data_IF_214685731988
#
_entry.id   IF_214685731988
#
_cell.length_a   1.000
_cell.length_b   1.000
_cell.length_c   1.000
_cell.angle_alpha   90.00
_cell.angle_beta   90.00
_cell.angle_gamma   90.00
#
_symmetry.space_group_name_H-M   'P 1'
#
loop_
_entity.id
_entity.type
_entity.pdbx_description
1 polymer ?
#
# COMPACT_ATOMS: atom_id res chain seq x y z
N UNK A 1 -12.14 -27.51 -46.76
CA UNK A 1 -12.98 -29.06 -47.48
C UNK A 1 -13.21 -28.19 -49.00
N UNK A 2 -13.59 -27.36 -49.67
CA UNK A 2 -13.46 -26.57 -50.61
C UNK A 2 -12.23 -26.95 -51.54
N UNK A 3 -11.17 -26.64 -50.69
CA UNK A 3 -9.64 -26.15 -51.32
C UNK A 3 -8.95 -27.42 -52.02
N UNK A 4 -9.41 -28.79 -51.08
CA UNK A 4 -8.68 -29.57 -51.50
C UNK A 4 -9.61 -30.18 -52.65
N UNK A 5 -10.88 -30.49 -52.58
CA UNK A 5 -11.69 -30.74 -53.75
C UNK A 5 -11.93 -29.88 -55.03
N UNK A 6 -11.62 -28.46 -55.45
CA UNK A 6 -11.62 -27.69 -56.01
C UNK A 6 -10.20 -27.48 -56.67
N UNK A 7 -9.30 -27.62 -56.15
CA UNK A 7 -7.72 -27.06 -56.56
C UNK A 7 -7.50 -28.51 -56.71
N UNK A 8 -7.43 -29.25 -56.30
CA UNK A 8 -6.61 -30.80 -56.18
C UNK A 8 -7.44 -32.02 -56.76
N UNK A 9 -8.21 -31.73 -57.26
CA UNK A 9 -9.37 -33.06 -57.66
C UNK A 9 -9.88 -33.85 -56.75
N UNK A 10 -9.40 -33.59 -55.24
CA UNK A 10 -9.52 -34.62 -54.06
C UNK A 10 -10.34 -34.11 -52.89
N UNK A 11 -11.34 -35.67 -53.10
CA UNK A 11 -12.39 -35.35 -52.02
C UNK A 11 -12.11 -36.61 -51.06
N UNK A 12 -11.46 -36.02 -49.99
CA UNK A 12 -10.52 -36.74 -48.75
C UNK A 12 -12.23 -37.13 -47.96
N UNK A 13 -12.45 -38.14 -47.55
CA UNK A 13 -13.33 -38.43 -46.62
C UNK A 13 -13.40 -37.92 -45.17
N UNK A 14 -14.48 -37.83 -44.75
CA UNK A 14 -14.03 -37.07 -42.66
C UNK A 14 -13.12 -38.05 -41.91
N UNK A 15 -13.22 -39.22 -42.67
CA UNK A 15 -12.05 -40.19 -41.83
C UNK A 15 -10.35 -39.65 -42.04
N UNK A 16 -10.70 -39.74 -43.19
CA UNK A 16 -9.13 -39.77 -44.03
C UNK A 16 -8.84 -38.06 -43.31
N UNK A 17 -9.44 -36.59 -43.41
CA UNK A 17 -8.96 -35.94 -43.05
C UNK A 17 -9.01 -35.99 -40.86
N UNK A 18 -9.21 -36.95 -40.38
CA UNK A 18 -9.40 -36.98 -38.81
C UNK A 18 -8.26 -37.88 -38.75
N UNK A 19 -7.72 -38.70 -39.19
CA UNK A 19 -6.37 -39.29 -39.36
C UNK A 19 -5.07 -38.22 -39.84
N UNK A 20 -5.17 -37.43 -41.08
CA UNK A 20 -4.53 -36.08 -40.95
C UNK A 20 -4.23 -35.55 -39.41
N UNK A 21 -5.33 -34.96 -39.31
CA UNK A 21 -5.42 -34.26 -37.96
C UNK A 21 -4.09 -34.48 -37.32
N UNK A 22 -4.68 -35.95 -36.48
CA UNK A 22 -4.36 -36.40 -35.56
C UNK A 22 -2.85 -36.70 -35.87
N UNK A 23 -2.21 -37.45 -36.99
CA UNK A 23 -0.91 -37.23 -37.82
C UNK A 23 -0.27 -35.89 -37.66
N UNK A 24 -0.85 -35.05 -37.68
CA UNK A 24 -0.05 -33.53 -37.84
C UNK A 24 0.01 -32.61 -36.32
N UNK A 25 -0.72 -33.46 -35.58
CA UNK A 25 -0.72 -33.21 -33.99
C UNK A 25 -1.98 -31.99 -33.79
N UNK A 26 -2.83 -32.17 -34.74
CA UNK A 26 -3.63 -31.12 -34.99
C UNK A 26 -5.43 -31.43 -33.60
N UNK A 27 -4.70 -31.35 -32.67
CA UNK A 27 -5.65 -31.56 -31.52
C UNK A 27 -6.51 -30.62 -30.96
N UNK A 28 -8.11 -30.81 -31.17
CA UNK A 28 -8.89 -29.82 -30.99
C UNK A 28 -9.13 -29.08 -29.57
N UNK A 29 -8.69 -30.36 -28.36
CA UNK A 29 -8.83 -29.88 -27.10
C UNK A 29 -7.22 -29.80 -26.36
N UNK A 30 -7.23 -29.05 -25.50
CA UNK A 30 -5.96 -28.91 -24.56
C UNK A 30 -5.93 -30.12 -23.64
N UNK A 31 -4.97 -31.05 -23.68
CA UNK A 31 -4.88 -32.04 -22.67
C UNK A 31 -4.21 -31.75 -21.50
N UNK A 32 -4.47 -32.12 -20.03
CA UNK A 32 -4.02 -31.66 -18.89
C UNK A 32 -2.66 -31.49 -18.60
N UNK A 33 -1.51 -32.02 -19.24
CA UNK A 33 -0.77 -31.93 -19.48
C UNK A 33 -0.23 -30.59 -20.02
N UNK A 34 -0.59 -30.46 -21.41
CA UNK A 34 -0.47 -29.34 -22.52
C UNK A 34 -0.70 -27.58 -21.33
N UNK A 35 -1.42 -27.97 -20.21
CA UNK A 35 -2.61 -26.74 -19.35
C UNK A 35 -1.69 -26.77 -18.67
N UNK A 36 -1.07 -27.79 -17.58
CA UNK A 36 0.15 -27.74 -16.86
C UNK A 36 1.01 -26.73 -17.55
N UNK A 37 2.21 -26.94 -18.65
CA UNK A 37 2.69 -26.04 -19.14
C UNK A 37 2.13 -24.76 -19.44
N UNK A 38 0.90 -24.59 -20.01
CA UNK A 38 0.84 -23.00 -19.92
C UNK A 38 0.52 -22.24 -18.61
N UNK A 39 -0.33 -22.93 -17.62
CA UNK A 39 0.43 -22.51 -16.04
C UNK A 39 1.25 -22.28 -15.63
N UNK A 40 1.96 -22.85 -15.98
CA UNK A 40 3.45 -22.59 -15.67
C UNK A 40 4.40 -22.04 -16.10
N UNK A 41 4.09 -21.42 -17.66
CA UNK A 41 4.12 -20.49 -18.31
C UNK A 41 4.07 -18.93 -17.72
N UNK A 42 2.45 -19.02 -17.51
CA UNK A 42 1.84 -17.68 -17.43
C UNK A 42 2.35 -17.51 -15.56
N UNK A 43 2.33 -18.65 -14.74
CA UNK A 43 2.70 -17.81 -13.70
C UNK A 43 4.00 -17.45 -13.78
N UNK A 44 5.28 -17.74 -14.25
CA UNK A 44 6.42 -17.25 -14.61
C UNK A 44 6.07 -16.03 -15.22
N UNK A 45 5.69 -15.83 -16.40
CA UNK A 45 5.36 -14.78 -16.78
C UNK A 45 4.38 -13.34 -16.16
N UNK A 46 3.52 -13.86 -15.11
CA UNK A 46 3.03 -12.70 -14.11
C UNK A 46 3.82 -11.86 -13.43
N UNK A 47 4.19 -13.30 -12.73
CA UNK A 47 5.56 -12.38 -11.82
C UNK A 47 7.14 -11.60 -12.73
N UNK A 48 6.74 -11.48 -13.87
CA UNK A 48 7.87 -10.57 -14.44
C UNK A 48 6.84 -9.40 -14.86
N UNK A 49 5.58 -9.44 -14.31
CA UNK A 49 4.32 -8.50 -14.92
C UNK A 49 3.87 -8.63 -16.46
N UNK A 50 4.16 -9.76 -16.93
CA UNK A 50 3.75 -9.78 -18.89
C UNK A 50 2.48 -10.99 -18.37
N UNK A 51 1.23 -10.17 -18.85
CA UNK A 51 0.20 -10.42 -19.58
C UNK A 51 0.37 -11.75 -20.11
N UNK A 52 -0.08 -13.21 -20.65
CA UNK A 52 -0.43 -14.12 -21.27
C UNK A 52 -1.20 -14.31 -22.02
N UNK A 53 -1.53 -14.59 -23.33
CA UNK A 53 -2.26 -14.59 -24.14
C UNK A 53 -1.57 -16.17 -24.77
N UNK A 54 -2.56 -17.21 -24.74
CA UNK A 54 -1.76 -18.25 -25.26
C UNK A 54 -2.72 -18.68 -26.60
N UNK A 55 -2.01 -19.14 -27.68
CA UNK A 55 -2.98 -18.88 -29.20
C UNK A 55 -2.14 -20.37 -29.62
N UNK A 56 -3.14 -21.03 -29.96
CA UNK A 56 -3.27 -22.81 -30.30
C UNK A 56 -4.16 -22.88 -31.52
N UNK A 57 -3.43 -23.22 -32.74
CA UNK A 57 -3.73 -23.42 -34.02
C UNK A 57 -4.32 -22.11 -34.33
N UNK A 58 -3.87 -21.40 -33.85
CA UNK A 58 -4.45 -19.45 -34.45
C UNK A 58 -6.07 -19.55 -33.79
N UNK A 59 -6.04 -19.93 -32.85
CA UNK A 59 -7.46 -19.56 -31.65
C UNK A 59 -7.18 -19.41 -30.48
N UNK A 60 -7.21 -18.28 -29.44
CA UNK A 60 -7.52 -18.33 -27.95
C UNK A 60 -7.54 -19.61 -27.07
N UNK A 61 -6.96 -19.64 -26.46
CA UNK A 61 -6.87 -20.48 -25.31
C UNK A 61 -7.40 -19.68 -24.18
N UNK A 62 -8.72 -20.62 -23.53
CA UNK A 62 -9.20 -19.89 -22.25
C UNK A 62 -9.13 -21.09 -21.10
N UNK A 63 -8.15 -20.63 -20.17
CA UNK A 63 -7.69 -21.36 -19.26
C UNK A 63 -8.88 -21.49 -18.56
N UNK A 64 -9.86 -20.45 -17.82
CA UNK A 64 -10.46 -20.14 -16.79
C UNK A 64 -12.14 -20.97 -17.43
N UNK A 65 -12.51 -21.09 -18.48
CA UNK A 65 -13.24 -22.22 -18.97
C UNK A 65 -12.70 -23.53 -18.43
N UNK A 66 -11.49 -23.92 -19.03
CA UNK A 66 -11.31 -25.44 -18.67
C UNK A 66 -11.13 -25.60 -17.51
N UNK A 67 -10.41 -25.04 -16.41
CA UNK A 67 -10.59 -25.03 -15.04
C UNK A 67 -11.69 -25.18 -14.54
N UNK A 68 -12.76 -24.14 -14.93
CA UNK A 68 -14.46 -24.05 -14.56
C UNK A 68 -14.76 -25.16 -14.96
N UNK A 69 -14.78 -25.90 -15.99
CA UNK A 69 -15.36 -27.00 -16.34
C UNK A 69 -15.12 -28.16 -15.43
N UNK A 70 -13.05 -28.47 -15.06
CA UNK A 70 -13.13 -29.36 -14.38
C UNK A 70 -12.73 -29.14 -12.91
N UNK A 71 -13.93 -28.13 -12.67
CA UNK A 71 -13.91 -28.30 -11.07
C UNK A 71 -12.46 -27.84 -10.41
N UNK A 72 -11.18 -27.34 -10.65
CA UNK A 72 -9.88 -27.63 -10.26
C UNK A 72 -9.52 -26.00 -10.35
N UNK A 73 -8.83 -25.42 -9.58
CA UNK A 73 -7.82 -24.30 -9.60
C UNK A 73 -6.84 -24.54 -10.31
N UNK A 74 -6.23 -22.96 -10.84
CA UNK A 74 -4.97 -23.04 -11.12
C UNK A 74 -3.78 -23.64 -10.46
N UNK A 75 -3.81 -23.79 -8.90
CA UNK A 75 -2.97 -24.73 -7.85
C UNK A 75 -2.83 -25.75 -8.79
N UNK A 76 -4.16 -26.29 -8.45
CA UNK A 76 -3.84 -27.83 -8.66
C UNK A 76 -3.73 -28.59 -9.84
N UNK A 77 -3.28 -27.74 -10.83
CA UNK A 77 -2.88 -28.19 -12.05
C UNK A 77 -1.61 -27.90 -12.31
N UNK A 78 -0.83 -26.65 -11.99
CA UNK A 78 0.18 -26.00 -11.92
C UNK A 78 1.46 -26.81 -11.48
N UNK A 79 2.34 -27.08 -12.00
CA UNK A 79 4.03 -28.30 -11.64
C UNK A 79 4.92 -26.61 -11.79
N UNK A 80 5.24 -26.73 -10.63
CA UNK A 80 6.14 -24.96 -10.85
C UNK A 80 8.32 -26.05 -11.48
N UNK A 81 7.80 -27.38 -11.05
CA UNK A 81 9.07 -28.18 -11.66
C UNK A 81 9.06 -28.22 -12.74
N UNK A 82 7.58 -28.27 -13.86
CA UNK A 82 7.71 -28.46 -15.24
C UNK A 82 8.33 -27.20 -15.86
N UNK A 83 9.33 -27.61 -16.91
CA UNK A 83 10.02 -26.35 -17.83
C UNK A 83 8.96 -25.43 -18.64
N UNK A 84 8.82 -24.61 -18.40
CA UNK A 84 7.73 -23.40 -19.26
C UNK A 84 8.41 -23.57 -20.80
N UNK A 85 8.07 -25.06 -21.25
CA UNK A 85 7.97 -24.54 -23.06
C UNK A 85 7.14 -25.55 -23.24
N UNK A 86 6.73 -24.49 -24.48
CA UNK A 86 5.52 -24.64 -24.87
C UNK A 86 5.39 -25.47 -26.11
N UNK A 87 4.64 -26.67 -26.34
CA UNK A 87 4.55 -27.60 -27.60
C UNK A 87 4.37 -26.34 -28.71
N UNK A 88 4.86 -26.61 -30.06
CA UNK A 88 5.20 -25.79 -30.95
C UNK A 88 4.12 -25.19 -31.73
N UNK A 89 2.60 -25.97 -31.66
CA UNK A 89 1.77 -25.61 -32.12
C UNK A 89 1.15 -24.41 -30.95
N UNK A 90 1.10 -24.04 -29.85
CA UNK A 90 0.91 -23.43 -28.96
C UNK A 90 1.67 -22.38 -28.76
N UNK A 91 1.54 -21.09 -29.14
CA UNK A 91 2.25 -19.55 -28.97
C UNK A 91 1.92 -18.94 -27.83
N UNK A 92 2.73 -18.62 -26.58
CA UNK A 92 2.28 -17.47 -25.50
C UNK A 92 2.90 -16.41 -26.44
N UNK A 93 1.71 -15.26 -25.97
CA UNK A 93 2.25 -13.67 -26.18
C UNK A 93 1.72 -13.05 -25.64
N UNK A 94 2.53 -11.76 -25.13
CA UNK A 94 2.01 -10.78 -24.81
C UNK A 94 0.85 -10.28 -25.41
N UNK A 95 -0.28 -9.73 -25.13
CA UNK A 95 -1.50 -9.23 -25.97
C UNK A 95 -0.99 -7.38 -26.30
N UNK A 96 -0.92 -7.04 -27.12
CA UNK A 96 -0.42 -5.44 -27.48
C UNK A 96 -1.30 -4.89 -26.46
N UNK A 97 -1.06 -3.70 -25.58
CA UNK A 97 -1.61 -3.15 -24.46
C UNK A 97 -2.79 -1.97 -25.21
N UNK A 98 -3.92 -2.08 -24.54
CA UNK A 98 -5.02 -1.09 -25.65
C UNK A 98 -4.09 0.46 -25.46
N UNK A 99 -4.35 1.34 -26.32
CA UNK A 99 -3.88 2.62 -26.77
C UNK A 99 -4.87 2.91 -25.36
N UNK A 100 -3.90 3.39 -24.30
CA UNK A 100 -4.49 4.73 -23.09
C UNK A 100 -5.46 3.44 -22.16
N UNK A 101 -5.69 4.12 -20.85
CA UNK A 101 -6.53 4.06 -19.73
C UNK A 101 -8.27 4.32 -20.61
N UNK A 102 -7.96 4.42 -21.51
CA UNK A 102 -9.89 5.17 -22.34
C UNK A 102 -10.65 3.85 -22.93
N UNK A 103 -10.02 2.92 -22.58
CA UNK A 103 -10.85 1.72 -23.28
C UNK A 103 -12.42 1.58 -22.17
N UNK A 104 -13.19 1.25 -23.16
CA UNK A 104 -14.65 1.56 -22.21
C UNK A 104 -14.82 0.40 -21.19
N UNK A 105 -13.64 -0.68 -21.56
CA UNK A 105 -13.92 -1.84 -20.09
C UNK A 105 -13.32 -1.11 -18.73
N UNK A 106 -11.96 -0.36 -18.99
CA UNK A 106 -11.12 0.25 -17.90
C UNK A 106 -11.98 2.00 -17.32
N UNK A 107 -12.87 2.58 -18.34
CA UNK A 107 -13.61 3.24 -17.75
C UNK A 107 -14.54 2.84 -16.65
N UNK A 108 -15.24 1.63 -17.07
CA UNK A 108 -16.08 0.86 -16.89
C UNK A 108 -15.47 0.22 -14.87
N UNK A 109 -14.31 -0.60 -15.20
CA UNK A 109 -13.65 -0.64 -13.63
C UNK A 109 -13.30 0.41 -12.96
N UNK A 110 -13.08 1.85 -13.70
CA UNK A 110 -12.71 2.62 -12.73
C UNK A 110 -14.26 3.49 -11.91
N UNK A 111 -15.49 3.55 -12.43
CA UNK A 111 -16.45 3.61 -11.87
C UNK A 111 -16.89 2.35 -10.50
N UNK A 112 -16.79 1.16 -11.40
CA UNK A 112 -16.70 0.56 -9.94
C UNK A 112 -16.01 0.27 -8.97
N UNK A 113 -14.56 1.13 -9.30
CA UNK A 113 -14.01 1.06 -8.15
C UNK A 113 -14.11 2.05 -6.78
N UNK A 114 -14.49 3.27 -7.87
CA UNK A 114 -14.85 4.52 -7.36
C UNK A 114 -16.43 4.34 -6.50
N UNK A 115 -17.28 3.98 -7.12
CA UNK A 115 -18.75 3.62 -6.92
C UNK A 115 -18.73 2.87 -5.47
N UNK A 116 -17.89 1.46 -5.83
CA UNK A 116 -17.96 0.60 -4.27
C UNK A 116 -17.22 1.46 -3.45
N UNK A 117 -16.27 2.32 -3.94
CA UNK A 117 -15.21 3.25 -2.70
C UNK A 117 -15.98 4.00 -1.55
N UNK A 118 -16.85 4.57 -2.47
CA UNK A 118 -17.92 5.05 -1.97
C UNK A 118 -18.76 4.65 -0.97
N UNK A 119 -19.18 3.07 -1.24
CA UNK A 119 -19.91 2.30 -0.44
C UNK A 119 -19.49 2.05 0.70
N UNK A 120 -18.28 1.41 0.45
CA UNK A 120 -17.40 0.90 1.53
C UNK A 120 -16.84 1.88 2.63
N UNK A 121 -16.62 3.15 2.25
CA UNK A 121 -16.68 4.35 3.20
C UNK A 121 -18.21 4.45 4.40
N UNK A 122 -19.32 4.59 3.20
CA UNK A 122 -20.34 4.48 4.07
C UNK A 122 -20.80 3.43 5.05
N UNK A 123 -20.11 2.11 4.45
CA UNK A 123 -20.29 1.01 5.49
C UNK A 123 -19.48 1.07 6.50
N UNK A 124 -18.09 1.71 6.70
CA UNK A 124 -17.47 2.04 7.84
C UNK A 124 -17.83 2.84 8.53
N UNK A 125 -18.28 4.08 8.34
CA UNK A 125 -18.80 5.20 8.71
C UNK A 125 -19.89 4.91 9.86
N UNK A 126 -20.90 4.04 9.08
CA UNK A 126 -22.25 3.49 9.64
C UNK A 126 -21.80 2.31 10.60
N UNK A 127 -20.89 1.67 10.46
CA UNK A 127 -20.57 0.61 11.50
C UNK A 127 -19.77 1.39 12.93
N UNK A 128 -19.20 2.91 12.69
CA UNK A 128 -18.42 3.69 13.20
C UNK A 128 -19.39 4.41 14.43
N UNK A 129 -20.31 4.95 13.94
CA UNK A 129 -21.49 4.88 14.49
C UNK A 129 -22.54 4.18 15.50
N UNK A 130 -22.60 3.33 14.91
CA UNK A 130 -23.17 2.17 15.42
C UNK A 130 -22.51 1.43 16.89
N UNK A 131 -20.99 1.61 16.53
CA UNK A 131 -20.25 1.24 17.79
C UNK A 131 -20.02 2.24 18.75
N UNK A 132 -20.25 3.80 18.52
CA UNK A 132 -19.38 4.73 19.14
C UNK A 132 -18.27 5.45 18.90
N UNK A 133 -17.69 4.40 18.12
CA UNK A 133 -16.37 4.54 17.72
C UNK A 133 -15.37 6.33 17.72
N UNK A 134 -14.87 6.62 18.21
CA UNK A 134 -14.42 7.76 18.36
C UNK A 134 -12.95 7.80 17.62
N UNK A 135 -12.41 8.30 16.39
CA UNK A 135 -11.57 8.54 15.74
C UNK A 135 -10.19 9.49 15.69
N UNK A 136 -9.33 9.54 16.94
CA UNK A 136 -8.68 10.34 17.60
C UNK A 136 -7.65 10.92 16.60
N UNK A 137 -6.93 11.69 16.64
CA UNK A 137 -5.83 12.23 15.75
C UNK A 137 -4.28 11.86 15.44
N UNK A 138 -4.27 10.99 16.78
CA UNK A 138 -3.11 10.02 16.89
C UNK A 138 -3.31 8.70 15.56
N UNK A 139 -4.39 8.22 15.39
CA UNK A 139 -4.32 7.52 14.12
C UNK A 139 -4.19 8.29 12.79
N UNK A 140 -3.95 9.40 12.50
CA UNK A 140 -2.73 10.12 11.76
C UNK A 140 -1.46 9.35 11.36
N UNK A 141 -0.77 8.72 12.52
CA UNK A 141 0.97 8.64 12.63
C UNK A 141 1.03 6.76 12.57
N UNK A 142 -0.03 6.66 12.38
CA UNK A 142 -0.48 5.01 12.86
C UNK A 142 -0.97 4.01 11.56
N UNK A 143 -0.43 2.69 11.19
CA UNK A 143 -1.42 2.36 9.97
C UNK A 143 -2.54 1.62 10.21
N UNK A 144 -3.69 1.68 9.33
CA UNK A 144 -4.83 1.52 9.83
C UNK A 144 -4.85 -0.07 9.93
N UNK A 145 -4.22 -0.61 9.43
CA UNK A 145 -3.89 -2.33 9.21
C UNK A 145 -2.43 -2.83 9.55
N UNK A 146 -2.43 -3.77 10.09
CA UNK A 146 -1.13 -4.27 10.37
C UNK A 146 -0.65 -4.61 9.18
N UNK A 147 -1.50 -5.17 8.42
CA UNK A 147 -1.32 -6.02 6.62
C UNK A 147 -0.25 -4.93 6.10
N UNK A 148 -0.89 -3.14 5.92
CA UNK A 148 -0.03 -2.31 5.10
C UNK A 148 1.26 -1.98 5.52
N UNK A 149 2.10 -2.23 6.79
CA UNK A 149 3.18 -1.80 7.04
C UNK A 149 3.98 -3.31 6.43
N UNK A 150 3.57 -4.35 6.53
CA UNK A 150 4.21 -5.69 5.95
C UNK A 150 4.26 -5.56 4.44
N UNK A 151 2.91 -5.18 3.85
CA UNK A 151 2.89 -5.08 2.27
C UNK A 151 3.93 -3.82 1.82
N UNK A 152 4.24 -2.98 2.52
CA UNK A 152 5.71 -1.94 1.97
C UNK A 152 7.05 -2.42 2.31
N UNK A 153 6.71 -3.48 3.27
CA UNK A 153 8.65 -3.89 3.64
C UNK A 153 8.53 -4.65 2.30
N UNK A 154 7.77 -5.72 2.22
CA UNK A 154 7.83 -6.62 0.96
C UNK A 154 8.29 -6.29 -0.25
N UNK A 155 7.49 -4.95 -0.66
CA UNK A 155 8.05 -4.40 -1.43
C UNK A 155 9.01 -3.52 -1.64
N UNK A 156 10.05 -2.70 -0.56
CA UNK A 156 11.11 -2.35 -0.48
C UNK A 156 12.29 -3.71 -0.92
N UNK A 157 11.94 -4.67 -0.48
CA UNK A 157 12.81 -5.72 -0.74
C UNK A 157 12.69 -6.68 -2.05
N UNK A 158 11.54 -6.32 -2.40
CA UNK A 158 11.58 -6.84 -3.95
C UNK A 158 12.02 -5.85 -4.58
N UNK A 159 12.15 -4.74 -4.27
CA UNK A 159 12.66 -3.52 -5.44
C UNK A 159 14.42 -3.67 -5.06
N UNK A 160 14.93 -4.19 -4.19
CA UNK A 160 15.95 -4.12 -3.56
C UNK A 160 16.28 -5.51 -4.42
N UNK A 161 15.90 -6.23 -4.89
CA UNK A 161 16.27 -7.48 -5.38
C UNK A 161 16.51 -8.77 -4.68
N UNK A 162 16.12 -8.42 -3.13
CA UNK A 162 16.32 -9.38 -2.18
C UNK A 162 14.52 -10.37 -2.16
N UNK A 163 14.35 -11.94 -2.98
CA UNK A 163 13.08 -12.27 -3.25
C UNK A 163 13.11 -13.40 -1.48
N UNK A 164 13.98 -13.28 -1.22
CA UNK A 164 14.14 -14.13 -0.23
C UNK A 164 13.13 -13.02 1.16
N UNK A 165 13.59 -12.27 1.27
CA UNK A 165 13.26 -10.85 2.25
C UNK A 165 11.80 -10.74 2.49
N UNK A 166 11.96 -10.36 0.84
CA UNK A 166 10.22 -9.84 0.44
C UNK A 166 9.10 -10.59 0.36
N UNK A 167 9.78 -12.02 0.19
CA UNK A 167 8.91 -13.13 0.46
C UNK A 167 8.41 -13.84 1.68
N UNK A 168 9.20 -13.82 2.67
CA UNK A 168 8.88 -13.42 3.93
C UNK A 168 7.78 -12.17 4.22
N UNK A 169 8.13 -10.98 4.23
CA UNK A 169 7.40 -10.53 4.38
C UNK A 169 6.13 -10.41 3.89
N UNK A 170 6.02 -10.47 3.02
CA UNK A 170 4.67 -11.14 1.81
C UNK A 170 3.79 -12.48 2.23
N UNK A 171 4.48 -13.15 2.80
CA UNK A 171 4.10 -14.39 3.79
C UNK A 171 3.11 -13.73 4.78
N UNK A 172 4.03 -13.15 5.62
CA UNK A 172 3.64 -12.48 7.21
C UNK A 172 2.43 -11.47 6.89
N UNK A 173 2.20 -10.46 5.54
CA UNK A 173 1.20 -9.78 4.88
C UNK A 173 0.22 -10.24 4.91
N UNK A 174 0.14 -11.61 4.12
CA UNK A 174 -1.13 -12.03 4.18
C UNK A 174 -1.63 -12.55 5.06
N UNK A 175 -0.95 -13.52 6.30
CA UNK A 175 -1.40 -13.66 7.26
C UNK A 175 -2.40 -13.00 8.23
N UNK A 176 -1.92 -11.83 7.89
CA UNK A 176 -2.36 -10.36 8.90
C UNK A 176 -3.24 -10.13 7.90
N UNK A 177 -2.96 -9.79 6.91
CA UNK A 177 -4.29 -9.16 6.07
C UNK A 177 -5.75 -9.97 6.33
N UNK A 178 -5.45 -11.41 6.61
CA UNK A 178 -6.88 -12.13 6.58
C UNK A 178 -7.41 -11.44 7.85
N UNK A 179 -7.23 -11.35 9.22
CA UNK A 179 -7.65 -10.83 10.16
C UNK A 179 -8.04 -9.12 9.80
N UNK A 180 -6.94 -8.44 9.26
CA UNK A 180 -7.59 -6.73 8.62
C UNK A 180 -8.62 -6.83 8.03
N UNK A 181 -9.24 -7.98 6.82
CA UNK A 181 -9.94 -8.02 5.99
C UNK A 181 -11.30 -7.64 6.55
N UNK A 182 -11.16 -8.18 8.04
CA UNK A 182 -13.01 -8.49 8.67
C UNK A 182 -13.36 -7.04 9.43
N UNK A 183 -12.44 -6.23 9.32
CA UNK A 183 -12.71 -4.85 10.52
C UNK A 183 -11.98 -4.05 9.49
N UNK A 184 -11.34 -3.87 8.44
CA UNK A 184 -11.13 -2.93 7.84
C UNK A 184 -11.47 -1.58 8.37
N UNK A 185 -11.04 -0.28 8.58
CA UNK A 185 -11.24 0.87 8.63
C UNK A 185 -10.90 1.92 7.21
N UNK A 186 -11.68 2.57 7.07
CA UNK A 186 -11.38 3.80 5.84
C UNK A 186 -10.19 4.02 5.68
N UNK A 187 -9.69 3.85 6.62
CA UNK A 187 -7.82 4.36 6.61
C UNK A 187 -7.06 2.97 6.02
N UNK A 188 -7.47 1.57 6.40
CA UNK A 188 -7.15 0.60 5.90
C UNK A 188 -7.02 -0.10 4.79
N UNK A 189 -8.28 0.34 4.13
CA UNK A 189 -8.72 0.78 2.71
C UNK A 189 -7.95 1.14 2.13
N UNK A 190 -7.96 2.38 2.25
CA UNK A 190 -7.11 3.46 1.49
C UNK A 190 -5.89 2.61 1.57
N UNK A 191 -4.67 2.46 2.10
CA UNK A 191 -3.71 1.82 2.26
C UNK A 191 -3.32 0.73 1.44
N UNK A 192 -4.35 -0.19 1.71
CA UNK A 192 -4.54 -1.50 0.82
C UNK A 192 -4.53 -1.24 -0.86
N UNK A 193 -5.48 -0.06 -0.98
CA UNK A 193 -5.18 0.27 -2.41
C UNK A 193 -4.13 0.94 -3.18
N UNK A 194 -3.80 2.16 -2.18
CA UNK A 194 -2.71 3.29 -1.93
C UNK A 194 -0.92 1.75 -2.53
N UNK A 195 -1.58 1.06 -1.37
CA UNK A 195 -0.82 -0.03 -1.81
C UNK A 195 -0.35 -0.84 -2.64
N UNK A 196 -0.98 -0.69 -3.81
CA UNK A 196 -1.27 -1.51 -4.98
C UNK A 196 -0.47 -0.34 -6.22
N UNK A 197 -0.40 0.92 -6.05
CA UNK A 197 0.38 1.82 -6.80
C UNK A 197 1.64 1.44 -7.06
N UNK A 198 2.27 1.43 -7.48
CA UNK A 198 3.51 1.46 -8.46
C UNK A 198 4.43 0.40 -7.62
N UNK A 199 4.06 -1.23 -7.66
CA UNK A 199 4.05 -2.11 -6.77
C UNK A 199 4.98 -2.82 -7.86
N UNK A 200 5.26 -4.24 -7.15
CA UNK A 200 6.13 -5.26 -7.64
C UNK A 200 5.27 -5.85 -8.67
N UNK A 201 5.28 -6.20 -9.49
CA UNK A 201 4.45 -7.07 -10.14
C UNK A 201 3.69 -8.23 -10.26
N UNK A 202 4.25 -9.24 -9.37
CA UNK A 202 4.51 -10.47 -8.38
C UNK A 202 3.40 -9.96 -7.68
N UNK A 203 3.98 -9.50 -6.68
CA UNK A 203 3.40 -9.21 -5.35
C UNK A 203 2.00 -8.52 -5.57
N UNK A 204 1.41 -7.69 -6.65
CA UNK A 204 0.24 -6.97 -7.03
C UNK A 204 -0.48 -7.86 -7.35
N UNK A 205 0.02 -9.15 -8.29
CA UNK A 205 -0.82 -10.33 -9.13
C UNK A 205 -1.34 -11.03 -7.30
N UNK A 206 -0.52 -11.60 -6.96
CA UNK A 206 -0.80 -12.20 -5.48
C UNK A 206 -2.22 -11.53 -4.52
N UNK A 207 -1.91 -10.55 -4.59
CA UNK A 207 -2.66 -9.58 -4.02
C UNK A 207 -3.70 -9.45 -4.77
N UNK A 208 -4.06 -9.24 -5.55
CA UNK A 208 -5.21 -9.06 -6.31
C UNK A 208 -6.04 -10.25 -6.24
N UNK A 209 -5.39 -11.39 -6.31
CA UNK A 209 -5.54 -13.10 -6.47
C UNK A 209 -6.47 -13.45 -5.01
N UNK A 210 -5.94 -12.95 -3.96
CA UNK A 210 -6.09 -13.08 -2.50
C UNK A 210 -6.89 -12.55 -2.41
N UNK A 211 -6.94 -10.94 -2.49
CA UNK A 211 -8.40 -10.51 -2.55
C UNK A 211 -9.57 -10.73 -2.94
N UNK A 212 -9.46 -11.16 -3.97
CA UNK A 212 -10.96 -11.42 -5.20
C UNK A 212 -10.94 -12.92 -3.97
N UNK A 213 -10.26 -14.12 -4.23
CA UNK A 213 -10.59 -14.95 -3.67
C UNK A 213 -11.16 -14.76 -2.30
N UNK A 214 -10.96 -14.15 -1.25
CA UNK A 214 -10.89 -14.33 0.28
C UNK A 214 -12.11 -13.02 -0.18
N UNK A 215 -13.10 -12.00 -1.12
CA UNK A 215 -14.12 -11.77 -0.71
C UNK A 215 -15.14 -12.28 -1.25
N UNK A 216 -14.75 -13.39 -2.18
CA UNK A 216 -15.69 -14.21 -2.95
C UNK A 216 -16.34 -15.23 -1.72
N UNK A 217 -15.97 -15.72 -1.25
CA UNK A 217 -15.58 -17.07 0.21
C UNK A 217 -16.53 -15.96 1.39
N UNK A 218 -16.15 -14.81 1.87
CA UNK A 218 -16.09 -14.33 3.35
C UNK A 218 -17.71 -13.52 2.91
N UNK A 219 -16.99 -12.85 1.41
CA UNK A 219 -18.32 -11.35 1.74
C UNK A 219 -19.67 -11.73 1.11
N UNK A 220 -20.60 -11.16 0.91
CA UNK A 220 -21.93 -11.57 0.25
C UNK A 220 -21.78 -10.61 -1.26
N UNK A 221 -22.36 -11.19 -2.15
CA UNK A 221 -22.55 -10.84 -3.56
C UNK A 221 -22.00 -9.55 -4.26
N UNK A 222 -23.26 -8.66 -3.16
CA UNK A 222 -23.40 -7.27 -3.20
C UNK A 222 -22.31 -6.13 -2.30
N UNK A 223 -21.00 -7.09 -1.72
CA UNK A 223 -20.52 -6.50 -0.79
C UNK A 223 -19.73 -5.67 -1.29
N UNK A 224 -19.41 -4.48 -1.16
CA UNK A 224 -18.59 -3.63 -1.70
C UNK A 224 -17.46 -3.74 -1.93
N UNK A 225 -16.57 -4.49 -0.92
CA UNK A 225 -15.10 -4.69 -0.91
C UNK A 225 -14.75 -5.90 -2.20
N UNK A 226 -15.88 -6.88 -2.29
CA UNK A 226 -16.02 -7.96 -2.97
C UNK A 226 -15.96 -7.32 -4.89
N UNK A 227 -16.79 -6.38 -4.78
CA UNK A 227 -17.29 -5.61 -6.35
C UNK A 227 -16.03 -4.97 -6.72
N UNK A 228 -15.04 -4.56 -5.65
CA UNK A 228 -13.60 -3.67 -5.56
C UNK A 228 -12.66 -4.65 -6.37
N UNK A 229 -12.37 -5.70 -5.28
CA UNK A 229 -11.11 -6.84 -5.55
C UNK A 229 -11.62 -7.76 -6.64
N UNK A 230 -12.90 -7.95 -6.98
CA UNK A 230 -13.12 -8.86 -8.17
C UNK A 230 -12.60 -7.68 -9.48
N UNK A 231 -13.13 -6.53 -9.21
CA UNK A 231 -12.77 -5.32 -10.64
C UNK A 231 -11.55 -5.36 -10.39
N UNK A 232 -10.43 -5.26 -9.65
CA UNK A 232 -9.21 -5.50 -9.87
C UNK A 232 -8.50 -6.07 -10.17
N UNK A 233 -8.75 -7.34 -9.39
CA UNK A 233 -7.83 -8.96 -10.25
C UNK A 233 -8.71 -8.90 -11.80
N UNK A 234 -9.49 -8.75 -12.10
CA UNK A 234 -10.02 -9.01 -13.50
C UNK A 234 -9.45 -7.99 -14.34
N UNK A 235 -9.11 -6.55 -14.08
CA UNK A 235 -8.00 -5.56 -14.77
C UNK A 235 -6.98 -6.17 -14.86
N UNK A 236 -6.01 -6.81 -13.50
CA UNK A 236 -5.02 -7.44 -13.68
C UNK A 236 -5.01 -8.14 -14.31
N UNK A 237 -5.50 -9.48 -14.43
CA UNK A 237 -5.44 -10.53 -15.57
C UNK A 237 -5.33 -10.11 -16.91
N UNK A 238 -6.16 -9.24 -16.83
CA UNK A 238 -6.60 -8.53 -18.48
C UNK A 238 -5.64 -8.06 -19.06
N UNK A 239 -5.20 -6.95 -18.42
CA UNK A 239 -4.51 -5.62 -18.70
C UNK A 239 -3.12 -5.94 -18.23
N UNK A 240 -2.79 -6.67 -17.15
CA UNK A 240 -1.54 -6.58 -16.35
C UNK A 240 -1.42 -5.07 -15.05
N UNK A 241 -0.44 -5.51 -14.54
CA UNK A 241 -0.12 -4.64 -13.30
C UNK A 241 -0.04 -3.40 -13.22
N UNK A 242 0.81 -3.31 -14.40
CA UNK A 242 1.05 -1.55 -14.94
C UNK A 242 -0.24 -1.06 -15.47
N UNK A 243 -0.93 -1.61 -15.90
CA UNK A 243 -2.43 -0.85 -16.13
C UNK A 243 -3.20 -0.65 -15.13
N UNK A 244 -2.98 -1.91 -14.34
CA UNK A 244 -3.68 -1.54 -12.56
C UNK A 244 -3.23 -0.27 -12.10
N UNK A 245 -1.77 -0.49 -11.66
CA UNK A 245 -1.78 0.44 -11.18
C UNK A 245 -2.16 2.26 -11.71
N UNK A 246 -1.88 2.50 -13.35
CA UNK A 246 -2.17 3.56 -13.60
C UNK A 246 -4.00 3.67 -13.63
N UNK A 247 -4.51 2.86 -13.44
CA UNK A 247 -6.11 2.77 -13.02
C UNK A 247 -6.41 3.59 -11.49
N UNK A 248 -5.61 2.50 -10.64
CA UNK A 248 -5.50 3.10 -9.22
C UNK A 248 -5.19 4.71 -9.48
N UNK A 249 -3.90 4.82 -9.74
CA UNK A 249 -3.34 5.92 -10.18
C UNK A 249 -4.21 7.08 -10.29
N UNK A 250 -5.23 6.53 -11.51
CA UNK A 250 -6.02 8.31 -11.95
C UNK A 250 -7.39 7.95 -11.40
N UNK A 251 -7.47 7.06 -10.43
CA UNK A 251 -9.07 7.26 -9.62
C UNK A 251 -8.91 7.58 -8.08
N UNK A 252 -7.38 7.75 -8.00
CA UNK A 252 -7.31 7.66 -6.36
C UNK A 252 -7.76 9.69 -5.60
N UNK A 253 -7.27 10.13 -6.65
CA UNK A 253 -8.17 11.50 -6.17
C UNK A 253 -9.63 11.94 -6.09
N UNK A 254 -9.75 10.66 -7.00
CA UNK A 254 -11.53 11.13 -6.56
C UNK A 254 -11.97 9.92 -5.73
N UNK A 255 -10.99 9.49 -5.34
CA UNK A 255 -11.78 8.15 -4.33
C UNK A 255 -11.28 8.88 -2.94
N UNK A 256 -10.33 9.64 -3.19
CA UNK A 256 -10.16 10.86 -1.51
C UNK A 256 -11.30 11.43 -1.31
N UNK A 257 -11.69 11.95 -2.52
CA UNK A 257 -13.02 13.33 -2.62
C UNK A 257 -13.96 12.18 -1.83
N UNK A 258 -14.45 11.70 -2.26
CA UNK A 258 -15.38 10.83 -1.41
C UNK A 258 -15.44 10.19 -0.22
N UNK A 259 -14.40 10.05 0.09
CA UNK A 259 -14.08 10.19 1.55
C UNK A 259 -14.32 11.80 2.25
N UNK A 260 -13.90 12.71 1.62
CA UNK A 260 -13.98 13.82 2.29
C UNK A 260 -15.26 13.97 2.12
N UNK A 261 -16.16 14.21 1.10
CA UNK A 261 -17.53 14.02 1.23
C UNK A 261 -18.48 13.16 2.16
N UNK A 262 -18.11 12.33 2.53
CA UNK A 262 -18.53 11.66 3.87
C UNK A 262 -18.17 12.13 5.11
N UNK A 263 -16.53 12.16 5.52
CA UNK A 263 -15.94 12.13 6.73
C UNK A 263 -16.13 14.22 7.01
N UNK A 264 -15.90 14.75 5.91
CA UNK A 264 -15.63 16.25 6.07
C UNK A 264 -14.30 15.84 6.66
N UNK A 265 -13.80 17.54 5.94
CA UNK A 265 -12.46 18.55 5.86
C UNK A 265 -11.59 17.98 7.25
N UNK A 266 -12.69 18.17 8.36
CA UNK A 266 -12.04 18.07 9.82
C UNK A 266 -11.78 16.65 10.16
N UNK A 267 -11.87 15.54 9.33
CA UNK A 267 -11.57 14.30 9.77
C UNK A 267 -10.00 13.90 10.13
N UNK A 268 -9.20 13.46 10.88
CA UNK A 268 -8.06 12.99 10.55
C UNK A 268 -7.92 11.74 9.59
N UNK A 269 -8.78 11.23 9.22
CA UNK A 269 -8.35 10.29 7.52
C UNK A 269 -8.80 10.82 6.12
N UNK A 270 -9.36 12.18 6.38
CA UNK A 270 -9.22 13.52 5.43
C UNK A 270 -7.90 13.75 5.13
N UNK A 271 -7.69 14.34 6.59
CA UNK A 271 -5.95 15.01 6.98
C UNK A 271 -5.29 13.85 6.00
N UNK A 272 -4.82 12.61 6.67
CA UNK A 272 -4.33 11.73 6.17
C UNK A 272 -3.71 11.42 4.78
N UNK A 273 -5.29 10.89 4.25
CA UNK A 273 -5.11 10.98 2.88
C UNK A 273 -4.58 12.24 1.70
N UNK A 274 -5.15 13.07 1.88
CA UNK A 274 -4.33 14.08 1.33
C UNK A 274 -3.13 14.49 1.60
N UNK A 275 -2.65 14.48 2.74
CA UNK A 275 -1.07 14.07 2.54
C UNK A 275 -0.56 13.18 2.26
N UNK A 276 -0.51 11.41 2.60
CA UNK A 276 0.15 11.08 1.70
C UNK A 276 -0.35 11.19 0.05
N UNK A 277 -1.23 11.49 -0.16
CA UNK A 277 -1.65 11.58 -1.97
C UNK A 277 -0.39 12.31 -2.33
N UNK A 278 -0.24 13.70 -1.70
CA UNK A 278 0.80 14.80 -1.97
C UNK A 278 2.31 14.30 -1.94
N UNK A 279 2.63 13.76 -0.55
CA UNK A 279 4.08 13.51 -0.26
C UNK A 279 4.77 12.34 -0.75
N UNK A 280 3.60 11.24 -0.90
CA UNK A 280 4.40 9.58 -1.30
C UNK A 280 3.55 9.07 -2.88
N UNK A 281 2.28 9.88 -3.32
CA UNK A 281 2.12 9.33 -4.42
C UNK A 281 2.00 10.35 -5.59
N UNK A 282 2.74 12.08 -5.07
CA UNK A 282 3.01 13.14 -6.29
C UNK A 282 1.76 13.35 -6.41
N UNK A 283 0.90 13.88 -6.07
CA UNK A 283 -0.38 13.95 -6.63
C UNK A 283 -1.35 15.14 -5.58
N UNK A 284 -0.40 16.19 -6.13
CA UNK A 284 -0.47 17.32 -5.13
C UNK A 284 -1.36 18.24 -6.00
N UNK A 285 -2.29 18.66 -4.90
CA UNK A 285 -3.17 20.12 -5.01
C UNK A 285 -3.31 20.98 -4.09
N UNK A 286 -2.52 21.91 -4.49
CA UNK A 286 -2.07 23.27 -3.04
C UNK A 286 -3.34 24.01 -2.55
N UNK A 287 -4.51 24.46 -3.70
CA UNK A 287 -5.39 24.83 -3.56
C UNK A 287 -6.25 24.09 -2.34
N UNK A 288 -6.59 22.87 -2.32
CA UNK A 288 -7.70 21.80 -1.53
C UNK A 288 -6.67 21.91 -0.17
N UNK A 289 -5.37 21.72 -0.47
CA UNK A 289 -4.29 21.57 0.87
C UNK A 289 -4.22 22.94 1.84
N UNK A 290 -4.49 23.30 1.18
CA UNK A 290 -4.09 25.26 1.72
C UNK A 290 -6.14 25.17 2.36
N UNK A 291 -7.02 24.92 1.64
CA UNK A 291 -8.15 24.79 2.28
C UNK A 291 -8.65 23.98 3.66
N UNK A 292 -7.98 22.81 3.35
CA UNK A 292 -8.18 21.91 4.83
C UNK A 292 -7.01 22.36 5.76
N UNK A 293 -5.53 23.14 5.62
CA UNK A 293 -5.03 24.00 6.50
C UNK A 293 -5.80 24.86 7.31
N UNK A 294 -6.48 25.67 6.80
CA UNK A 294 -7.33 27.02 7.00
C UNK A 294 -8.94 26.19 8.37
N UNK A 295 -9.41 25.07 8.12
CA UNK A 295 -9.99 24.41 8.87
C UNK A 295 -9.94 23.72 9.81
N UNK A 296 -8.21 23.22 9.50
CA UNK A 296 -7.76 22.06 10.46
C UNK A 296 -7.16 23.27 11.56
N UNK A 297 -6.92 24.41 11.30
CA UNK A 297 -5.85 25.10 12.23
C UNK A 297 -7.46 25.54 13.02
N UNK A 298 -8.49 26.05 12.74
CA UNK A 298 -9.56 25.87 13.72
C UNK A 298 -9.94 25.40 14.83
N UNK A 299 -9.83 23.73 14.37
CA UNK A 299 -10.24 22.59 15.17
C UNK A 299 -8.81 22.43 16.01
N UNK A 300 -7.99 22.74 15.62
CA UNK A 300 -6.18 22.76 16.37
C UNK A 300 -6.16 23.35 17.98
N UNK A 301 -7.19 24.79 17.69
CA UNK A 301 -7.75 25.93 18.48
C UNK A 301 -8.44 25.29 19.50
N UNK A 302 -9.73 24.62 19.31
CA UNK A 302 -10.76 23.93 20.02
C UNK A 302 -10.01 22.75 20.62
N UNK A 303 -9.23 22.16 19.80
CA UNK A 303 -8.64 20.68 20.73
C UNK A 303 -7.67 20.91 21.82
N UNK A 304 -6.70 22.75 21.44
CA UNK A 304 -5.78 22.98 22.66
C UNK A 304 -6.54 23.37 23.85
N UNK A 305 -8.23 24.03 23.22
CA UNK A 305 -8.02 24.61 24.82
C UNK A 305 -9.01 23.87 25.42
N UNK A 306 -9.68 21.96 25.20
CA UNK A 306 -10.24 21.19 25.29
C UNK A 306 -9.05 20.44 25.87
N UNK A 307 -7.72 20.53 25.44
CA UNK A 307 -7.00 18.62 25.85
C UNK A 307 -5.55 19.53 26.79
N UNK A 308 -5.38 21.02 26.67
CA UNK A 308 -4.20 21.80 26.87
C UNK A 308 -3.14 21.11 25.14
N UNK A 309 -2.16 22.41 25.25
CA UNK A 309 -1.12 22.54 24.31
C UNK A 309 -0.15 20.99 23.93
N UNK A 310 -0.21 20.24 25.52
CA UNK A 310 0.91 19.43 25.36
C UNK A 310 0.08 17.88 25.18
N UNK A 311 -1.20 18.04 24.62
CA UNK A 311 -1.43 16.35 24.54
C UNK A 311 -1.74 16.19 23.26
N UNK A 312 -1.37 14.77 23.26
CA UNK A 312 -1.12 13.66 22.16
C UNK A 312 -2.55 14.42 20.76
N UNK A 313 -3.09 14.67 21.26
CA UNK A 313 -4.43 14.88 20.25
C UNK A 313 -3.92 16.31 19.40
N UNK A 314 -3.02 17.54 19.96
CA UNK A 314 -3.06 18.51 19.75
C UNK A 314 -1.45 18.33 19.26
N UNK A 315 -0.56 17.08 19.31
CA UNK A 315 -0.11 17.02 18.91
C UNK A 315 0.65 16.24 17.20
N UNK A 316 -0.91 15.55 17.47
CA UNK A 316 -0.58 14.40 15.89
C UNK A 316 -1.78 15.58 15.06
N UNK A 317 -2.42 16.55 15.39
CA UNK A 317 -3.50 17.33 14.10
C UNK A 317 -2.22 18.65 13.99
N UNK A 318 -1.54 18.78 14.69
CA UNK A 318 -0.13 20.40 14.69
C UNK A 318 0.82 19.45 13.35
N UNK A 319 1.13 18.29 14.00
CA UNK A 319 1.77 17.44 12.98
C UNK A 319 1.49 17.24 11.58
N UNK A 320 -0.45 16.80 11.13
CA UNK A 320 -1.44 17.05 10.50
C UNK A 320 -0.71 18.37 9.20
N UNK A 321 -1.22 19.39 10.15
CA UNK A 321 -1.20 20.53 9.22
C UNK A 321 0.37 21.02 9.19
N UNK A 322 1.13 20.57 9.58
CA UNK A 322 2.87 20.94 8.95
C UNK A 322 2.87 20.06 7.72
N UNK A 323 3.02 18.81 7.33
CA UNK A 323 2.96 17.81 6.30
C UNK A 323 1.72 18.43 5.04
N UNK A 324 0.53 18.32 5.60
CA UNK A 324 -0.25 19.28 4.34
C UNK A 324 0.26 20.68 4.13
N UNK A 325 0.67 21.68 4.88
CA UNK A 325 1.58 22.78 4.37
C UNK A 325 3.22 22.83 3.89
N UNK A 326 3.59 21.78 4.28
CA UNK A 326 5.17 21.29 3.76
C UNK A 326 4.60 20.52 1.87
N UNK A 327 3.85 19.79 2.22
CA UNK A 327 3.66 19.22 1.22
C UNK A 327 2.45 20.01 -0.29
N UNK A 328 2.14 21.24 0.35
CA UNK A 328 1.40 22.28 -0.77
C UNK A 328 2.43 23.28 -1.07
N UNK A 329 3.59 23.43 -0.69
CA UNK A 329 4.61 24.15 -0.53
C UNK A 329 5.72 24.43 0.44
N UNK A 330 6.71 23.39 -0.13
CA UNK A 330 8.10 23.09 0.48
C UNK A 330 9.01 23.86 0.96
N UNK A 331 9.12 24.79 0.04
CA UNK A 331 10.38 26.19 0.18
C UNK A 331 9.45 27.27 0.93
N UNK A 332 8.28 27.30 1.45
CA UNK A 332 7.36 28.32 1.83
C UNK A 332 8.03 28.59 2.86
N UNK A 333 7.83 30.31 3.41
CA UNK A 333 7.93 30.59 5.22
C UNK A 333 6.65 30.11 5.59
N UNK A 334 5.42 30.09 4.98
CA UNK A 334 4.74 28.91 5.56
C UNK A 334 5.28 27.40 6.05
N UNK A 335 5.54 27.03 5.34
CA UNK A 335 6.52 25.57 5.91
C UNK A 335 7.39 25.62 6.68
N UNK A 336 8.51 26.52 6.47
CA UNK A 336 9.20 27.00 7.49
C UNK A 336 8.79 27.22 8.99
N UNK A 337 8.08 28.16 9.05
CA UNK A 337 7.14 28.46 10.43
C UNK A 337 6.51 27.61 10.91
N UNK A 338 5.83 26.92 10.17
CA UNK A 338 4.86 25.66 10.66
C UNK A 338 5.61 24.37 11.35
N UNK A 339 7.32 24.19 11.06
CA UNK A 339 8.31 23.28 11.24
C UNK A 339 8.72 23.92 12.70
N UNK A 340 9.13 25.61 12.65
CA UNK A 340 9.13 26.00 13.99
C UNK A 340 8.65 25.63 14.90
N UNK A 341 7.08 26.37 14.71
CA UNK A 341 6.49 25.98 15.85
C UNK A 341 6.18 24.33 16.40
N UNK A 342 6.57 23.66 15.47
CA UNK A 342 5.98 21.90 15.62
C UNK A 342 7.49 21.70 16.76
N UNK A 343 8.36 21.90 16.18
CA UNK A 343 9.83 21.97 17.06
C UNK A 343 9.85 22.55 18.47
N UNK A 344 9.42 23.71 18.31
CA UNK A 344 8.99 24.55 19.81
C UNK A 344 8.21 23.73 20.58
N UNK A 345 7.05 22.93 19.61
CA UNK A 345 5.91 22.28 21.02
C UNK A 345 7.02 20.92 21.24
N UNK A 346 7.36 19.97 20.20
CA UNK A 346 8.17 19.37 20.69
C UNK A 346 9.08 19.46 21.71
N UNK A 347 9.89 20.64 22.09
CA UNK A 347 10.62 20.79 22.88
C UNK A 347 9.92 21.22 24.12
N UNK A 348 9.24 22.06 24.10
CA UNK A 348 8.54 21.98 25.50
C UNK A 348 7.52 21.20 25.88
N UNK A 349 7.11 19.94 25.21
CA UNK A 349 6.79 18.41 25.26
C UNK A 349 7.77 17.46 26.88
N UNK A 350 9.04 18.12 26.71
CA UNK A 350 10.49 17.05 26.91
C UNK A 350 10.41 15.67 26.13
N UNK A 351 10.25 16.03 25.01
CA UNK A 351 10.45 14.78 23.62
C UNK A 351 12.00 14.65 23.33
N UNK A 352 12.68 15.98 23.28
CA UNK A 352 13.57 16.07 22.07
C UNK A 352 14.76 15.99 23.10
N UNK A 353 15.89 15.03 23.30
CA UNK A 353 16.80 14.85 24.05
C UNK A 353 18.07 15.13 22.92
N UNK A 354 18.92 16.06 23.41
CA UNK A 354 20.31 16.12 23.09
C UNK A 354 20.82 14.35 22.91
N UNK A 355 21.53 14.43 21.49
CA UNK A 355 22.72 13.13 21.37
C UNK A 355 23.89 13.39 21.51
N UNK A 356 24.71 12.43 21.93
CA UNK A 356 25.93 12.07 22.20
C UNK A 356 26.86 12.29 21.04
N UNK A 357 26.45 12.71 19.64
CA UNK A 357 26.96 12.52 18.58
C UNK A 357 27.90 13.88 18.18
N UNK A 358 29.00 13.53 17.12
CA UNK A 358 29.52 14.06 16.31
C UNK A 358 29.40 15.35 16.30
N UNK A 359 27.77 15.02 15.68
CA UNK A 359 27.43 16.08 14.45
C UNK A 359 26.43 16.94 15.61
N UNK A 360 26.60 18.43 15.19
CA UNK A 360 25.93 19.20 16.11
C UNK A 360 24.42 19.27 15.64
N UNK A 361 23.77 19.59 16.38
CA UNK A 361 22.47 19.77 16.65
C UNK A 361 21.36 18.40 16.21
N UNK A 362 22.36 17.33 16.94
CA UNK A 362 21.41 16.25 16.74
C UNK A 362 20.79 15.87 17.82
N UNK A 363 19.58 14.99 17.86
CA UNK A 363 18.62 14.87 19.03
C UNK A 363 17.79 13.74 18.74
N UNK A 364 17.58 13.20 19.95
CA UNK A 364 16.94 11.93 20.11
C UNK A 364 15.22 12.52 20.33
N UNK A 365 14.33 11.55 19.04
CA UNK A 365 13.26 12.17 19.32
C UNK A 365 12.46 10.87 19.98
N UNK A 366 11.61 11.28 21.19
CA UNK A 366 11.03 10.44 22.05
C UNK A 366 9.79 10.50 21.90
N UNK A 367 8.55 10.00 20.61
CA UNK A 367 7.28 10.06 20.32
C UNK A 367 6.42 10.18 21.51
N UNK A 368 5.81 11.16 21.76
CA UNK A 368 4.72 11.30 23.07
C UNK A 368 3.75 10.23 22.60
N UNK A 369 3.39 9.90 21.56
CA UNK A 369 2.14 8.96 21.16
C UNK A 369 2.65 7.24 21.74
N UNK A 370 1.72 6.79 22.82
CA UNK A 370 1.68 5.44 22.86
C UNK A 370 0.73 4.92 22.19
N UNK A 371 1.32 3.28 21.59
CA UNK A 371 0.36 2.28 21.01
C UNK A 371 0.28 1.03 21.78
N UNK A 372 -0.24 0.40 21.49
CA UNK A 372 -1.28 -1.15 21.78
C UNK A 372 0.04 -1.72 20.56
N UNK A 373 0.27 -2.81 21.71
CA UNK A 373 0.94 -3.89 21.06
C UNK A 373 0.20 -4.88 19.69
N UNK A 374 -1.11 -4.19 19.06
CA UNK A 374 -1.26 -4.73 18.15
C UNK A 374 -1.36 -3.61 17.07
N UNK A 375 -1.37 -1.89 17.23
CA UNK A 375 -0.60 -1.02 16.76
C UNK A 375 -0.03 -0.88 16.42
N UNK A 376 0.35 -0.53 14.99
CA UNK A 376 1.67 -0.19 13.94
C UNK A 376 1.87 1.14 13.40
N UNK A 377 2.93 2.26 14.04
CA UNK A 377 3.86 2.93 13.68
C UNK A 377 3.71 3.36 12.09
N UNK A 378 3.43 4.17 11.53
CA UNK A 378 3.68 4.66 9.93
C UNK A 378 5.30 5.05 10.03
N UNK A 379 6.09 4.59 10.00
CA UNK A 379 7.69 4.98 10.34
C UNK A 379 8.20 6.08 9.28
N UNK A 380 7.60 5.72 8.11
CA UNK A 380 7.65 6.66 6.79
C UNK A 380 7.45 8.13 7.22
N UNK A 381 6.47 8.77 7.80
CA UNK A 381 5.88 9.63 8.59
C UNK A 381 7.44 10.40 9.04
N UNK A 382 7.63 9.47 10.12
CA UNK A 382 8.49 10.16 11.00
C UNK A 382 9.69 10.73 10.24
N UNK A 383 9.86 9.84 8.68
CA UNK A 383 11.30 10.20 8.35
C UNK A 383 11.12 11.63 7.62
N UNK A 384 9.48 11.60 6.96
CA UNK A 384 9.27 13.07 6.58
C UNK A 384 9.24 14.17 7.15
N UNK A 385 8.96 14.06 8.99
CA UNK A 385 8.89 14.73 10.12
C UNK A 385 11.08 15.12 9.98
N UNK A 386 11.75 14.27 9.91
CA UNK A 386 13.30 14.39 9.57
C UNK A 386 13.99 14.88 8.75
N UNK A 387 12.98 14.93 7.45
CA UNK A 387 13.47 15.94 6.81
C UNK A 387 13.09 17.53 6.30
N UNK A 388 11.69 17.56 7.23
CA UNK A 388 11.34 18.72 7.35
C UNK A 388 12.31 19.47 8.61
N UNK A 389 12.71 18.77 9.39
CA UNK A 389 13.48 19.66 10.22
C UNK A 389 15.12 19.69 10.15
N UNK A 390 15.42 18.60 9.02
CA UNK A 390 16.93 19.01 8.43
C UNK A 390 16.72 20.12 7.88
N UNK A 391 16.00 20.51 6.51
CA UNK A 391 15.74 21.24 5.61
C UNK A 391 15.59 22.47 6.14
N UNK A 392 14.69 22.73 7.29
CA UNK A 392 14.04 23.70 7.27
C UNK A 392 15.02 24.58 8.94
N UNK A 393 15.21 23.53 9.46
CA UNK A 393 15.72 24.17 10.92
C UNK A 393 17.05 23.69 10.76
N UNK A 394 18.29 22.99 10.36
CA UNK A 394 19.35 22.46 10.36
C UNK A 394 19.24 21.69 11.39
N UNK A 395 17.98 20.77 12.43
CA UNK A 395 18.41 20.42 13.14
C UNK A 395 18.18 18.65 12.69
N UNK A 396 18.82 17.99 13.41
CA UNK A 396 18.33 16.22 13.01
C UNK A 396 17.82 15.62 14.24
N UNK A 397 16.83 14.71 13.79
CA UNK A 397 16.10 14.31 14.45
C UNK A 397 16.61 12.81 14.13
N UNK A 398 16.25 11.73 15.53
CA UNK A 398 16.29 10.29 15.29
C UNK A 398 15.41 9.85 16.13
N UNK A 399 14.08 9.07 15.41
CA UNK A 399 13.13 8.63 16.19
C UNK A 399 13.44 7.92 17.19
N UNK A 400 12.79 7.76 18.00
CA UNK A 400 12.27 6.53 19.06
C UNK A 400 11.32 6.16 19.21
N UNK A 401 11.07 5.19 19.56
CA UNK A 401 9.36 4.88 19.83
C UNK A 401 9.93 3.73 20.64
N UNK A 402 8.62 3.43 22.06
CA UNK A 402 9.16 2.90 23.44
C UNK A 402 9.09 1.64 22.92
N UNK A 403 8.64 0.69 21.96
CA UNK A 403 8.45 -0.43 21.65
C UNK A 403 9.78 -1.01 20.97
N UNK A 404 10.62 0.12 20.83
CA UNK A 404 12.58 -0.38 20.47
C UNK A 404 12.87 -0.23 21.65
N UNK A 405 14.09 -0.97 21.36
CA UNK A 405 15.45 -0.85 22.19
C UNK A 405 16.10 -0.01 22.42
N UNK A 406 16.04 0.95 23.20
CA UNK A 406 16.95 2.63 23.07
C UNK A 406 18.50 2.24 22.87
N UNK A 407 18.68 2.21 22.12
CA UNK A 407 20.38 2.79 21.85
C UNK A 407 20.90 3.59 21.84
N UNK A 408 20.61 4.96 22.00
CA UNK A 408 21.15 6.25 21.87
C UNK A 408 21.39 6.82 23.08
N UNK A 409 22.90 7.10 22.86
CA UNK A 409 23.41 7.94 23.97
C UNK A 409 22.89 9.38 24.04
N UNK A 410 22.04 9.46 25.34
CA UNK A 410 21.79 11.27 25.43
C UNK A 410 23.17 11.89 25.74
N UNK A 411 22.78 13.41 25.53
CA UNK A 411 24.11 14.47 26.06
C UNK A 411 23.79 14.70 27.39
N UNK A 412 24.28 14.30 28.54
CA UNK A 412 23.99 15.01 30.22
C UNK A 412 23.44 16.28 29.76
N UNK A 413 22.70 16.90 30.10
CA UNK A 413 21.99 17.99 30.63
C UNK A 413 22.88 19.02 30.92
N UNK A 414 23.63 19.81 31.33
CA UNK A 414 24.68 20.94 31.43
C UNK A 414 24.34 20.82 32.91
N UNK A 415 22.62 21.01 33.66
CA UNK A 415 22.47 21.37 34.57
C UNK A 415 22.76 19.96 35.58
N UNK A 416 22.28 18.47 35.11
CA UNK A 416 23.06 17.47 35.89
C UNK A 416 24.49 17.00 35.36
N UNK A 417 25.23 17.37 35.06
CA UNK A 417 26.58 17.61 34.93
C UNK A 417 27.23 18.29 36.17
N UNK A 418 26.35 19.41 36.20
CA UNK A 418 27.15 20.71 37.55
C UNK A 418 26.70 20.34 38.58
N UNK A 419 25.71 19.41 38.86
CA UNK A 419 25.14 18.66 39.76
C UNK A 419 25.56 17.46 40.60
N UNK A 420 25.94 16.45 39.09
CA UNK A 420 27.09 15.66 39.70
C UNK A 420 28.30 16.20 39.92
N UNK A 421 28.69 17.07 39.59
CA UNK A 421 30.27 17.54 40.21
C UNK A 421 30.10 18.19 41.19
N UNK A 422 29.22 19.04 41.94
CA UNK A 422 28.84 19.50 42.80
C UNK A 422 28.89 18.40 44.54
N UNK A 423 28.03 17.34 43.60
CA UNK A 423 28.03 16.12 44.47
C UNK A 423 29.58 15.41 44.61
N UNK A 424 30.27 15.19 43.68
CA UNK A 424 31.67 14.66 44.06
C UNK A 424 32.60 15.96 44.45
N UNK A 425 32.32 16.78 44.22
CA UNK A 425 32.32 18.11 45.25
C UNK A 425 32.63 18.48 46.42
N UNK A 426 31.78 17.70 47.04
CA UNK A 426 31.35 17.47 48.39
C UNK A 426 31.74 16.53 49.11
N UNK A 427 32.25 15.32 48.50
CA UNK A 427 32.67 13.97 49.13
C UNK A 427 33.99 13.91 49.62
N UNK A 428 34.91 15.20 49.62
CA UNK A 428 36.21 15.40 49.60
C UNK A 428 36.84 16.23 51.00
N UNK A 429 35.92 16.05 52.15
CA UNK A 429 36.39 16.52 53.78
C UNK A 429 35.70 15.97 54.47
N UNK A 430 36.32 14.28 54.46
CA UNK A 430 37.19 13.62 55.58
C UNK A 430 38.37 14.23 55.94
N UNK A 431 38.60 15.09 56.70
CA UNK A 431 39.59 15.27 57.74
C UNK A 431 40.00 14.30 58.50
N UNK A 432 41.15 14.19 58.55
CA UNK A 432 41.94 12.76 59.14
C UNK A 432 42.60 13.46 60.46
N UNK A 433 42.55 12.96 61.66
CA UNK A 433 43.14 12.94 62.62
C UNK A 433 42.87 12.03 63.78
N UNK A 434 44.09 10.76 64.11
CA UNK A 434 44.26 10.41 64.97
C UNK A 434 43.28 9.38 65.69
#
# INVERSE_FOLDING_TARGET
MSVMAEQYGFQATPKMYKTRFSQWGFVKNNTEEEVKRLLSMKFQRDAEGKVSEFVRNGRVVNLGTYLKRKGVTEYDLVDFELPADLPAHIRCRTPTPPPALRSPDLLRAQEVVVGNMRKAFLHCRQFEMETETQIGWPSTMVWGAGSSELLVEANFYFEARDADQGGDYLMRAFKQLELDLRKLSPQGIMELILGMINRDPGMMTALCKYLAAYSTTNLERTHPLRQIFTCLYEVQQKHGAQTLSELLWTSISTIAEELEAIYGRKHPYVARTWADLALFYSQVNPERLEKLVVELRVLQRQLEQRHGHSSVEVVSIRYAILLLVYAASPQSDAAKQAANDYWNLLRNMNTMFPMRDSRPNSYCYHSPLKVDPWTKRCRRRYDTLVTIFEEHLGVRINPYFEEDFHTTEHAQETQDAWAAALQMGSTNRSWGFI
#
